data_IF_096167204533
#
_entry.id   IF_096167204533
#
_cell.length_a   1.000
_cell.length_b   1.000
_cell.length_c   1.000
_cell.angle_alpha   90.00
_cell.angle_beta   90.00
_cell.angle_gamma   90.00
#
_symmetry.space_group_name_H-M   'P 1'
#
loop_
_entity.id
_entity.type
_entity.pdbx_description
1 polymer ?
#
# COMPACT_ATOMS: atom_id res chain seq x y z
N UNK A 1 -14.35 4.42 36.28
CA UNK A 1 -12.53 4.98 35.30
C UNK A 1 -11.92 3.49 35.09
N UNK A 2 -12.63 2.74 34.59
CA UNK A 2 -12.30 0.93 34.37
C UNK A 2 -12.60 0.33 32.80
N UNK A 3 -12.87 1.26 32.00
CA UNK A 3 -13.03 1.03 29.99
C UNK A 3 -11.72 0.81 29.34
N UNK A 4 -11.17 1.35 29.88
CA UNK A 4 -9.57 1.36 29.08
C UNK A 4 -8.96 0.02 29.38
N UNK A 5 -8.95 -0.64 29.58
CA UNK A 5 -8.38 -2.05 29.57
C UNK A 5 -8.44 -3.52 28.13
N UNK A 6 -9.82 -3.36 28.21
CA UNK A 6 -10.18 -4.28 27.47
C UNK A 6 -10.06 -3.32 25.65
N UNK A 7 -10.42 -2.19 25.61
CA UNK A 7 -10.11 -1.71 24.44
C UNK A 7 -8.26 -1.78 24.10
N UNK A 8 -7.48 -1.51 25.13
CA UNK A 8 -5.89 -1.23 24.60
C UNK A 8 -5.58 -2.80 24.48
N UNK A 9 -5.96 -4.09 25.54
CA UNK A 9 -5.69 -5.25 25.09
C UNK A 9 -6.10 -5.69 23.36
N UNK A 10 -7.39 -5.16 22.89
CA UNK A 10 -7.80 -5.34 21.58
C UNK A 10 -6.93 -4.94 20.51
N UNK A 11 -6.34 -3.64 20.57
CA UNK A 11 -5.22 -3.05 20.08
C UNK A 11 -4.22 -4.06 19.97
N UNK A 12 -3.84 -4.17 20.87
CA UNK A 12 -2.20 -4.75 21.16
C UNK A 12 -2.45 -6.33 20.52
N UNK A 13 -3.53 -6.83 20.75
CA UNK A 13 -3.45 -8.29 19.73
C UNK A 13 -3.35 -7.71 18.26
N UNK A 14 -4.29 -6.93 17.62
CA UNK A 14 -4.01 -6.42 16.43
C UNK A 14 -2.74 -5.84 15.67
N UNK A 15 -2.42 -5.13 16.47
CA UNK A 15 -0.55 -4.58 16.23
C UNK A 15 0.08 -5.86 16.45
N UNK A 16 -0.35 -7.28 17.38
CA UNK A 16 1.02 -8.00 17.05
C UNK A 16 0.76 -8.84 15.81
N UNK A 17 -0.45 -9.09 15.65
CA UNK A 17 -1.23 -9.90 14.50
C UNK A 17 -0.66 -9.27 13.52
N UNK A 18 -0.76 -8.21 13.21
CA UNK A 18 0.15 -7.41 12.18
C UNK A 18 1.39 -7.65 11.93
N UNK A 19 2.38 -7.34 12.78
CA UNK A 19 3.66 -8.03 12.93
C UNK A 19 3.72 -9.44 12.52
N UNK A 20 2.71 -10.67 13.03
CA UNK A 20 3.06 -12.04 12.88
C UNK A 20 2.55 -11.80 11.51
N UNK A 21 1.67 -11.44 10.87
CA UNK A 21 1.15 -11.87 9.26
C UNK A 21 2.34 -11.18 8.53
N UNK A 22 3.02 -10.05 8.62
CA UNK A 22 3.84 -9.04 8.01
C UNK A 22 5.02 -10.11 8.07
N UNK A 23 5.28 -10.91 8.62
CA UNK A 23 6.45 -11.44 9.02
C UNK A 23 6.61 -13.02 8.58
N UNK A 24 5.82 -13.33 8.52
CA UNK A 24 5.66 -15.59 9.05
C UNK A 24 4.52 -15.47 7.69
N UNK A 25 3.68 -14.67 7.10
CA UNK A 25 2.47 -15.01 6.23
C UNK A 25 0.92 -15.25 7.16
N UNK A 26 0.01 -14.38 7.02
CA UNK A 26 -1.07 -14.61 7.36
C UNK A 26 -1.55 -16.10 7.44
N UNK A 27 -1.52 -17.26 6.80
CA UNK A 27 -1.77 -18.32 6.35
C UNK A 27 -1.00 -19.55 7.26
N UNK A 28 0.32 -18.90 7.97
CA UNK A 28 0.73 -19.52 8.87
C UNK A 28 0.66 -19.63 10.40
N UNK A 29 -0.25 -17.92 10.39
CA UNK A 29 -0.70 -17.67 12.03
C UNK A 29 -1.55 -18.33 12.49
N UNK A 30 -1.71 -18.51 13.52
CA UNK A 30 -2.76 -19.26 13.87
C UNK A 30 -3.44 -18.41 15.21
N UNK A 31 -4.78 -18.22 15.89
CA UNK A 31 -5.15 -17.35 17.32
C UNK A 31 -4.30 -18.17 18.33
N UNK A 32 -3.82 -19.74 18.15
CA UNK A 32 -2.78 -20.05 19.53
C UNK A 32 -1.43 -19.47 19.21
N UNK A 33 -0.78 -19.02 18.36
CA UNK A 33 0.28 -18.26 17.99
C UNK A 33 0.10 -17.29 18.39
N UNK A 34 -0.89 -16.51 18.08
CA UNK A 34 -1.41 -14.87 18.79
C UNK A 34 -1.30 -14.71 19.82
N UNK A 35 -1.89 -15.78 20.74
CA UNK A 35 -2.72 -15.80 21.97
C UNK A 35 -1.00 -16.43 22.93
N UNK A 36 -0.07 -16.92 22.66
CA UNK A 36 1.22 -17.49 23.34
C UNK A 36 1.81 -16.44 22.89
N UNK A 37 2.66 -15.79 22.11
CA UNK A 37 3.29 -14.68 21.83
C UNK A 37 2.94 -13.19 22.76
N UNK A 38 1.33 -12.98 22.86
CA UNK A 38 0.94 -12.38 23.81
C UNK A 38 0.90 -12.38 25.47
N UNK A 39 1.16 -13.64 25.73
CA UNK A 39 0.97 -14.35 27.06
C UNK A 39 -0.02 -13.96 27.88
N UNK A 40 -0.94 -14.30 27.03
CA UNK A 40 -2.45 -14.30 27.19
C UNK A 40 -3.29 -15.93 27.11
N UNK A 41 -4.17 -16.47 27.63
CA UNK A 41 -5.04 -17.14 27.68
C UNK A 41 -5.75 -17.31 26.19
N UNK A 42 -6.14 -18.51 25.40
CA UNK A 42 -7.00 -18.84 24.03
C UNK A 42 -8.19 -17.51 24.26
N UNK A 43 -9.04 -17.98 25.90
CA UNK A 43 -9.88 -17.81 26.33
C UNK A 43 -10.27 -16.26 26.44
N UNK A 44 -8.99 -15.31 26.26
CA UNK A 44 -9.00 -14.11 26.54
C UNK A 44 -9.16 -13.83 25.14
N UNK A 45 -8.07 -14.06 24.67
CA UNK A 45 -7.96 -13.99 22.80
C UNK A 45 -9.90 -14.12 22.74
N UNK A 46 -9.96 -15.11 22.24
CA UNK A 46 -11.56 -15.38 22.38
C UNK A 46 -12.32 -14.58 22.62
N UNK A 47 -12.38 -13.88 23.37
CA UNK A 47 -13.35 -13.01 24.33
C UNK A 47 -12.99 -11.54 23.64
N UNK A 48 -11.76 -11.42 22.71
CA UNK A 48 -11.62 -9.99 21.48
C UNK A 48 -12.22 -10.51 20.43
N UNK A 49 -11.57 -11.52 19.62
CA UNK A 49 -11.98 -11.73 18.47
C UNK A 49 -12.44 -13.33 18.42
N UNK A 50 -13.27 -13.23 17.50
CA UNK A 50 -14.14 -15.02 17.70
C UNK A 50 -13.28 -15.93 16.79
N UNK A 51 -12.74 -15.06 15.57
CA UNK A 51 -11.33 -16.19 14.94
C UNK A 51 -10.55 -15.51 14.25
N UNK A 52 -9.60 -15.86 13.78
CA UNK A 52 -8.93 -15.02 12.99
C UNK A 52 -9.15 -14.73 11.77
N UNK A 53 -9.99 -14.21 11.38
CA UNK A 53 -11.00 -13.85 10.07
C UNK A 53 -11.17 -12.40 11.02
N UNK A 54 -11.94 -12.26 11.94
CA UNK A 54 -12.40 -11.07 12.63
C UNK A 54 -10.88 -10.15 12.89
N UNK A 55 -9.64 -10.73 13.53
CA UNK A 55 -8.62 -9.96 13.58
C UNK A 55 -7.99 -9.18 12.38
N UNK A 56 -8.32 -9.88 11.11
CA UNK A 56 -7.64 -9.52 9.78
C UNK A 56 -9.02 -8.50 9.56
N UNK A 57 -10.08 -8.85 9.55
CA UNK A 57 -10.98 -7.65 9.31
C UNK A 57 -10.83 -6.76 9.93
N UNK A 58 -10.35 -6.30 11.19
CA UNK A 58 -10.43 -5.32 12.17
C UNK A 58 -9.10 -4.40 11.37
N UNK A 59 -8.05 -5.19 11.58
CA UNK A 59 -6.55 -4.49 10.99
C UNK A 59 -7.17 -4.35 9.24
N UNK A 60 -7.97 -4.69 8.58
CA UNK A 60 -8.46 -3.95 7.40
C UNK A 60 -8.86 -2.77 7.34
N UNK A 61 -9.55 -2.50 8.35
CA UNK A 61 -10.90 -1.03 8.58
C UNK A 61 -10.02 -0.61 8.95
N UNK A 62 -8.80 -0.44 9.69
CA UNK A 62 -7.47 0.30 10.03
C UNK A 62 -6.72 0.66 8.86
N UNK A 63 -6.68 -0.27 8.07
CA UNK A 63 -5.79 0.12 6.55
C UNK A 63 -6.38 0.60 5.60
N UNK A 64 -8.02 0.46 5.56
CA UNK A 64 -8.86 1.19 4.59
C UNK A 64 -8.98 2.46 4.95
N UNK A 65 -9.13 2.95 6.19
CA UNK A 65 -9.30 4.11 6.91
C UNK A 65 -8.01 4.92 6.68
N UNK A 66 -7.25 4.52 6.32
CA UNK A 66 -5.71 4.92 6.59
C UNK A 66 -5.35 5.45 4.55
N UNK A 67 -5.79 4.28 3.86
CA UNK A 67 -5.86 4.43 2.18
C UNK A 67 -6.85 5.62 1.70
N UNK A 68 -7.88 5.18 2.50
CA UNK A 68 -9.07 5.97 1.59
C UNK A 68 -8.44 7.73 2.27
N UNK A 69 -8.27 7.90 3.62
CA UNK A 69 -7.81 9.06 3.93
C UNK A 69 -6.88 9.94 2.70
N UNK A 70 -5.64 9.03 2.44
CA UNK A 70 -4.17 9.29 1.28
C UNK A 70 -5.46 9.52 0.35
N UNK A 71 -5.96 9.02 0.14
CA UNK A 71 -6.40 8.74 -1.31
C UNK A 71 -7.71 10.28 -2.09
N UNK A 72 -8.32 10.74 -0.66
CA UNK A 72 -9.02 12.31 -0.69
C UNK A 72 -8.46 12.80 -0.54
N UNK A 73 -6.78 13.03 -0.29
CA UNK A 73 -6.00 14.30 -0.18
C UNK A 73 -5.58 14.99 -1.64
N UNK A 74 -5.80 13.89 -2.51
CA UNK A 74 -4.85 14.59 -3.87
C UNK A 74 -6.57 14.95 -4.75
N UNK A 75 -7.69 15.11 -4.45
CA UNK A 75 -8.79 15.06 -4.73
C UNK A 75 -8.63 16.92 -4.80
N UNK A 76 -9.01 17.92 -6.21
CA UNK A 76 -9.08 18.94 -6.34
C UNK A 76 -7.89 19.61 -6.54
N UNK A 77 -6.83 19.09 -6.12
CA UNK A 77 -5.60 19.72 -6.35
C UNK A 77 -5.08 19.64 -7.68
N UNK A 78 -3.70 20.74 -7.87
CA UNK A 78 -3.00 20.84 -9.27
C UNK A 78 -1.73 19.97 -8.52
N UNK A 79 -1.51 18.84 -8.34
CA UNK A 79 -0.38 18.61 -7.55
C UNK A 79 0.93 18.38 -8.50
N UNK A 80 2.50 19.15 -8.42
CA UNK A 80 3.52 18.97 -9.15
C UNK A 80 3.82 17.75 -8.79
N UNK A 81 4.82 17.38 -9.51
CA UNK A 81 5.66 15.93 -9.50
C UNK A 81 6.34 15.53 -8.32
N UNK A 82 6.75 16.69 -7.87
CA UNK A 82 7.29 16.31 -6.21
C UNK A 82 5.94 16.12 -5.36
N UNK A 83 5.07 16.64 -5.47
CA UNK A 83 4.41 16.40 -4.59
C UNK A 83 3.43 14.68 -4.97
N UNK A 84 3.42 14.50 -6.15
CA UNK A 84 3.24 12.76 -7.27
C UNK A 84 4.28 12.02 -6.10
N UNK A 85 5.40 12.29 -6.39
CA UNK A 85 6.52 11.46 -5.42
C UNK A 85 6.19 11.05 -4.06
N UNK A 86 5.97 12.65 -3.28
CA UNK A 86 6.09 12.55 -1.94
C UNK A 86 4.58 11.31 -1.83
N UNK A 87 3.19 11.70 -2.42
CA UNK A 87 2.24 10.75 -2.59
C UNK A 87 2.07 9.41 -2.61
N UNK A 88 3.22 8.59 -3.81
CA UNK A 88 3.77 7.50 -3.70
C UNK A 88 4.50 7.26 -3.08
N UNK A 89 5.62 7.88 -2.33
CA UNK A 89 6.56 7.36 -1.40
C UNK A 89 5.43 7.00 0.04
N UNK A 90 4.85 7.73 0.64
CA UNK A 90 3.36 7.61 1.55
C UNK A 90 2.78 6.28 1.42
N UNK A 91 2.35 6.21 0.14
CA UNK A 91 1.34 4.51 -0.48
C UNK A 91 2.37 3.88 -0.36
N UNK A 92 3.54 3.49 -0.68
CA UNK A 92 4.72 2.63 -0.59
C UNK A 92 4.67 2.23 0.90
N UNK A 93 4.77 3.49 1.49
CA UNK A 93 4.83 3.00 3.07
C UNK A 93 3.68 2.60 3.49
N UNK A 94 2.68 2.73 3.65
CA UNK A 94 1.04 2.02 3.95
C UNK A 94 1.04 0.85 3.16
N UNK A 95 1.10 0.78 1.76
CA UNK A 95 1.59 -0.57 1.36
C UNK A 95 2.62 -1.60 2.32
N UNK A 96 3.48 -1.40 2.50
CA UNK A 96 4.76 -2.12 3.45
C UNK A 96 4.46 -2.02 4.68
N UNK A 97 3.81 -1.39 5.98
CA UNK A 97 3.19 -1.51 6.59
C UNK A 97 2.08 -2.79 6.90
N UNK A 98 1.42 -2.55 6.09
CA UNK A 98 0.58 -4.08 5.84
C UNK A 98 0.22 -4.68 4.48
N UNK A 99 1.76 -5.04 4.22
CA UNK A 99 2.81 -5.95 3.03
C UNK A 99 1.67 -7.35 2.94
N UNK A 100 0.98 -7.96 4.45
CA UNK A 100 0.46 -9.24 4.57
C UNK A 100 -0.62 -9.30 2.97
N UNK A 101 -1.30 -7.89 3.43
CA UNK A 101 -2.22 -8.13 2.43
C UNK A 101 -1.88 -8.14 1.46
N UNK A 102 -0.99 -7.55 0.84
CA UNK A 102 -0.89 -7.73 -0.67
C UNK A 102 0.58 -8.68 -1.47
N UNK A 103 0.79 -9.54 -0.18
CA UNK A 103 1.39 -10.44 -0.60
C UNK A 103 0.28 -11.80 -0.37
N UNK A 104 -0.72 -11.93 0.44
CA UNK A 104 -1.48 -13.11 0.64
C UNK A 104 -2.88 -12.70 0.28
N UNK A 105 -2.80 -11.64 -0.75
CA UNK A 105 -3.80 -11.33 -1.33
C UNK A 105 -5.14 -12.06 -2.04
N UNK A 106 -4.56 -12.79 -2.83
CA UNK A 106 -5.64 -13.59 -3.92
C UNK A 106 -5.91 -15.26 -2.96
N UNK A 107 -5.32 -15.76 -1.50
CA UNK A 107 -5.88 -16.37 -0.93
C UNK A 107 -6.55 -15.65 0.53
N UNK A 108 -6.66 -14.31 0.65
CA UNK A 108 -7.56 -13.28 1.67
C UNK A 108 -9.18 -13.77 0.59
N UNK A 109 -8.80 -12.74 -0.62
CA UNK A 109 -10.04 -12.59 -1.41
C UNK A 109 -11.06 -13.78 -1.26
N UNK A 110 -10.62 -15.20 -1.76
CA UNK A 110 -10.87 -16.02 -1.77
C UNK A 110 -11.94 -16.55 -0.82
N UNK A 111 -11.51 -16.60 0.29
CA UNK A 111 -12.11 -17.22 1.61
C UNK A 111 -13.02 -15.64 2.29
N UNK A 112 -12.66 -14.22 2.31
CA UNK A 112 -13.01 -13.16 2.52
C UNK A 112 -13.85 -12.48 1.63
N UNK A 113 -14.82 -12.38 1.22
CA UNK A 113 -15.91 -12.16 0.86
C UNK A 113 -16.37 -10.22 1.22
N UNK A 114 -16.37 -9.60 2.23
CA UNK A 114 -15.76 -8.12 2.56
C UNK A 114 -14.86 -7.88 2.75
N UNK A 115 -13.56 -8.14 2.41
CA UNK A 115 -12.40 -8.19 1.80
C UNK A 115 -12.16 -8.16 0.41
N UNK A 116 -12.66 -9.01 -0.45
CA UNK A 116 -13.43 -8.73 -1.95
C UNK A 116 -14.06 -7.65 -2.19
N UNK A 117 -14.48 -7.02 -1.67
CA UNK A 117 -15.43 -6.03 -2.30
C UNK A 117 -14.81 -4.59 -2.10
N UNK A 118 -14.08 -4.91 -1.02
CA UNK A 118 -13.77 -3.62 -0.36
C UNK A 118 -12.11 -3.06 -0.73
N UNK A 119 -11.15 -4.35 -1.55
CA UNK A 119 -10.34 -4.15 -2.34
C UNK A 119 -10.83 -3.85 -3.33
N UNK A 120 -11.94 -4.37 -4.01
CA UNK A 120 -12.51 -3.85 -5.35
C UNK A 120 -12.51 -2.12 -5.79
N UNK A 121 -12.83 -1.71 -4.13
CA UNK A 121 -13.29 -0.50 -4.42
C UNK A 121 -11.94 0.42 -4.24
N UNK A 122 -10.98 0.30 -3.48
CA UNK A 122 -9.69 0.49 -3.33
C UNK A 122 -9.06 0.58 -4.54
N UNK A 123 -8.92 -0.59 -5.48
CA UNK A 123 -8.14 -0.60 -6.18
C UNK A 123 -8.93 0.18 -7.95
N UNK A 124 -10.13 0.89 -7.78
CA UNK A 124 -10.87 1.52 -8.46
C UNK A 124 -10.70 3.18 -8.32
N UNK A 125 -10.38 3.67 -6.93
CA UNK A 125 -10.42 5.23 -6.05
C UNK A 125 -8.55 5.54 -6.80
N UNK A 126 -7.90 4.18 -6.31
CA UNK A 126 -6.40 4.70 -7.11
C UNK A 126 -6.43 4.85 -8.74
N UNK A 127 -7.37 3.80 -9.34
CA UNK A 127 -7.22 4.12 -10.66
C UNK A 127 -7.96 5.52 -10.52
N UNK A 128 -8.83 5.91 -10.11
CA UNK A 128 -9.78 7.06 -10.86
C UNK A 128 -8.68 8.66 -9.99
N UNK A 129 -7.79 8.50 -8.87
CA UNK A 129 -6.68 9.26 -8.65
C UNK A 129 -5.66 9.69 -9.79
N UNK A 130 -5.55 8.41 -10.52
CA UNK A 130 -4.53 8.18 -11.32
C UNK A 130 -4.97 9.29 -12.66
N UNK A 131 -5.81 9.11 -12.79
CA UNK A 131 -7.09 9.48 -14.48
C UNK A 131 -7.11 11.12 -13.97
N UNK A 132 -7.66 11.46 -12.60
CA UNK A 132 -7.40 13.05 -12.54
C UNK A 132 -6.66 13.60 -12.58
N UNK A 133 -5.39 12.79 -11.92
CA UNK A 133 -3.87 13.67 -12.14
C UNK A 133 -3.22 13.96 -13.64
N UNK A 134 -3.60 12.60 -14.76
CA UNK A 134 -3.34 12.78 -15.88
C UNK A 134 -4.11 14.19 -16.37
N UNK A 135 -5.61 14.02 -15.93
CA UNK A 135 -6.31 14.97 -16.99
C UNK A 135 -5.73 16.47 -16.21
N UNK A 136 -5.40 16.28 -15.21
CA UNK A 136 -5.26 18.44 -14.41
C UNK A 136 -3.91 18.18 -14.81
N UNK A 137 -2.97 17.33 -15.47
CA UNK A 137 -1.54 17.76 -16.16
C UNK A 137 -1.81 17.61 -17.66
N UNK A 138 -3.10 17.30 -18.53
CA UNK A 138 -3.21 17.72 -20.41
C UNK A 138 -4.01 19.08 -19.93
N UNK A 139 -4.63 19.49 -18.94
CA UNK A 139 -5.43 20.97 -18.52
C UNK A 139 -4.06 22.00 -19.07
N UNK A 140 -2.79 21.51 -18.23
CA UNK A 140 -1.91 22.51 -17.98
C UNK A 140 -0.79 22.07 -19.18
N UNK A 141 -1.05 21.65 -20.27
CA UNK A 141 -0.49 20.37 -21.19
C UNK A 141 1.16 20.18 -20.76
N UNK A 142 1.18 19.69 -19.60
CA UNK A 142 2.26 19.04 -19.29
C UNK A 142 2.53 17.76 -19.33
N UNK A 143 0.62 16.67 -20.08
CA UNK A 143 0.86 15.38 -20.41
C UNK A 143 0.27 15.48 -21.65
N UNK A 144 1.08 14.30 -22.60
CA UNK A 144 0.14 14.30 -24.22
C UNK A 144 -0.14 13.21 -24.07
N UNK A 145 -1.28 12.18 -23.91
CA UNK A 145 -2.06 11.18 -24.12
C UNK A 145 -3.17 11.17 -24.43
N UNK A 146 -3.56 10.31 -24.95
CA UNK A 146 -5.72 9.70 -25.58
C UNK A 146 -5.73 9.60 -24.15
N UNK A 147 -7.41 9.56 -24.62
CA UNK A 147 -8.19 8.73 -23.11
C UNK A 147 -8.11 7.12 -23.25
N UNK A 148 -7.58 6.52 -24.09
CA UNK A 148 -6.91 5.01 -24.10
C UNK A 148 -5.68 4.73 -23.12
N UNK A 149 -4.82 5.73 -23.97
CA UNK A 149 -3.72 5.43 -23.37
C UNK A 149 -4.16 5.94 -21.79
N UNK A 150 -4.27 6.96 -21.28
CA UNK A 150 -5.04 7.31 -19.99
C UNK A 150 -5.47 6.33 -18.89
N UNK A 151 -6.27 5.59 -19.67
CA UNK A 151 -7.05 4.25 -18.93
C UNK A 151 -5.59 3.16 -19.27
N UNK A 152 -5.25 2.92 -20.15
CA UNK A 152 -3.97 1.78 -19.91
C UNK A 152 -3.06 2.44 -18.54
N UNK A 153 -2.64 3.51 -19.00
CA UNK A 153 -1.23 4.32 -18.14
C UNK A 153 -2.00 4.13 -16.11
N UNK A 154 -3.08 4.26 -15.90
CA UNK A 154 -3.80 4.47 -15.08
C UNK A 154 -4.32 2.83 -14.26
N UNK A 155 -4.19 2.24 -14.92
CA UNK A 155 -4.39 0.70 -14.71
C UNK A 155 -3.05 0.08 -15.00
N UNK A 156 -2.06 0.38 -15.14
CA UNK A 156 -0.23 -0.05 -15.22
C UNK A 156 0.08 0.48 -13.64
N UNK A 157 0.21 1.75 -13.59
CA UNK A 157 0.68 2.49 -12.61
C UNK A 157 0.19 1.83 -11.28
N UNK A 158 -1.36 1.21 -11.26
CA UNK A 158 -1.85 0.92 -9.96
C UNK A 158 -1.21 -0.70 -9.62
N UNK A 159 -1.32 -1.31 -10.92
CA UNK A 159 -0.75 -2.31 -10.97
C UNK A 159 0.52 -2.57 -10.85
N UNK A 160 1.36 -1.89 -11.07
CA UNK A 160 2.99 -1.95 -10.66
C UNK A 160 3.01 -1.03 -9.00
N UNK A 161 2.57 -0.24 -8.63
CA UNK A 161 2.42 -0.15 -7.13
C UNK A 161 1.20 -0.96 -6.56
N UNK A 162 1.15 -1.99 -6.74
CA UNK A 162 0.51 -2.77 -6.02
C UNK A 162 1.32 -4.00 -5.69
N UNK A 163 1.68 -4.18 -6.82
CA UNK A 163 2.59 -5.95 -7.09
C UNK A 163 4.22 -5.68 -6.66
N UNK A 164 4.23 -4.35 -6.80
CA UNK A 164 5.91 -3.81 -6.79
C UNK A 164 6.74 -4.39 -5.37
N UNK A 165 6.17 -4.45 -4.30
CA UNK A 165 6.85 -4.93 -2.88
C UNK A 165 6.79 -6.80 -3.16
N UNK A 166 5.73 -7.50 -3.75
CA UNK A 166 5.69 -8.51 -3.59
C UNK A 166 6.55 -9.30 -4.69
N UNK A 167 7.28 -8.58 -5.86
CA UNK A 167 8.40 -8.80 -6.83
C UNK A 167 9.69 -8.34 -6.09
N UNK A 168 9.50 -7.24 -5.36
CA UNK A 168 10.90 -6.96 -4.41
C UNK A 168 11.20 -8.31 -3.83
N UNK A 169 9.74 -8.89 -3.09
CA UNK A 169 10.42 -10.17 -2.28
C UNK A 169 10.67 -11.23 -2.92
N UNK A 170 10.38 -11.92 -4.11
CA UNK A 170 10.37 -12.66 -5.20
C UNK A 170 12.20 -12.59 -5.51
N UNK A 171 12.59 -11.46 -5.77
CA UNK A 171 13.95 -10.90 -6.03
C UNK A 171 15.36 -11.37 -4.64
N UNK A 172 14.50 -11.02 -3.87
CA UNK A 172 15.46 -10.99 -2.25
C UNK A 172 14.63 -11.45 -1.00
N UNK A 173 14.23 -12.80 -1.11
CA UNK A 173 13.39 -13.24 0.06
C UNK A 173 14.26 -13.28 1.49
N UNK A 174 15.41 -13.46 1.56
CA UNK A 174 15.85 -13.65 2.82
C UNK A 174 16.57 -12.46 3.05
N UNK A 175 16.53 -11.53 2.44
CA UNK A 175 17.26 -9.93 3.02
C UNK A 175 16.03 -8.74 2.77
N UNK A 176 14.86 -9.47 2.39
CA UNK A 176 13.46 -8.40 2.50
C UNK A 176 13.29 -7.58 3.33
N UNK A 177 13.20 -8.08 5.32
CA UNK A 177 12.91 -7.34 6.02
C UNK A 177 14.50 -6.13 6.14
N UNK A 178 15.37 -6.38 5.56
CA UNK A 178 16.67 -5.52 6.17
C UNK A 178 16.44 -3.86 5.57
N UNK A 179 16.69 -3.16 6.30
CA UNK A 179 16.06 -1.57 6.63
C UNK A 179 16.51 -0.81 4.70
N UNK A 180 17.74 -1.24 4.90
CA UNK A 180 18.51 -0.73 3.47
C UNK A 180 17.55 -1.17 2.07
N UNK A 181 17.27 -2.66 2.04
CA UNK A 181 16.60 -3.52 1.24
C UNK A 181 15.15 -2.78 0.99
N UNK A 182 14.25 -2.82 1.78
CA UNK A 182 13.27 -1.90 2.02
C UNK A 182 13.36 -0.58 1.48
N UNK A 183 14.26 0.42 1.95
CA UNK A 183 14.24 1.48 1.67
C UNK A 183 14.50 1.52 -0.23
N UNK A 184 15.19 1.09 -0.23
CA UNK A 184 15.33 1.11 -2.13
C UNK A 184 14.06 0.27 -2.46
N UNK A 185 13.84 -0.75 -2.08
CA UNK A 185 12.33 -0.81 -2.45
C UNK A 185 11.14 -0.40 -2.80
N UNK A 186 10.94 0.90 -1.97
CA UNK A 186 10.02 1.37 -1.42
C UNK A 186 10.29 2.91 -2.89
N UNK A 187 11.89 3.25 -2.63
CA UNK A 187 12.23 4.39 -3.58
C UNK A 187 12.13 3.95 -4.95
N UNK A 188 12.43 2.68 -5.38
CA UNK A 188 12.65 2.12 -6.39
C UNK A 188 11.04 1.72 -7.23
N UNK A 189 9.97 1.52 -6.13
CA UNK A 189 8.94 1.49 -6.49
C UNK A 189 8.21 3.13 -7.09
N UNK A 190 8.71 3.88 -6.28
CA UNK A 190 8.08 4.88 -6.73
C UNK A 190 8.32 5.51 -8.06
N UNK A 191 10.12 5.38 -8.18
CA UNK A 191 10.56 5.50 -9.62
C UNK A 191 9.89 5.11 -10.94
N UNK A 192 9.95 3.31 -10.62
CA UNK A 192 9.27 2.33 -11.97
C UNK A 192 7.72 2.98 -11.66
N UNK A 193 6.96 3.43 -11.43
CA UNK A 193 5.21 3.79 -11.07
C UNK A 193 5.35 5.33 -12.19
N UNK A 194 5.92 6.35 -11.82
CA UNK A 194 6.51 7.32 -12.67
C UNK A 194 7.07 6.83 -13.70
N UNK A 195 8.55 6.24 -13.79
CA UNK A 195 8.59 5.90 -15.18
C UNK A 195 7.41 5.51 -16.43
N UNK A 196 6.28 5.13 -16.14
CA UNK A 196 5.36 4.75 -16.69
C UNK A 196 4.83 6.06 -17.64
N UNK A 197 5.21 7.10 -16.44
CA UNK A 197 4.55 8.38 -17.27
C UNK A 197 5.17 9.16 -18.35
N UNK A 198 6.33 8.89 -18.06
CA UNK A 198 7.95 9.68 -18.59
C UNK A 198 7.08 9.77 -20.58
N UNK A 199 7.15 9.12 -20.89
CA UNK A 199 7.06 9.10 -22.72
C UNK A 199 5.85 10.29 -23.10
N UNK A 200 4.67 10.42 -21.73
CA UNK A 200 3.57 11.25 -22.00
C UNK A 200 3.75 12.71 -21.53
N UNK A 201 5.04 13.02 -20.74
CA UNK A 201 4.92 13.95 -20.17
C UNK A 201 6.18 15.44 -20.95
N UNK A 202 5.73 16.25 -20.91
CA UNK A 202 5.92 17.51 -21.75
C UNK A 202 6.35 18.32 -20.44
N UNK A 203 7.32 19.52 -21.77
CA UNK A 203 7.93 20.78 -20.71
C UNK A 203 8.52 20.71 -19.70
N UNK A 204 8.38 21.45 -18.90
CA UNK A 204 9.04 21.48 -17.68
C UNK A 204 8.56 20.23 -16.48
N UNK A 205 7.19 20.07 -16.79
CA UNK A 205 6.97 18.72 -15.48
C UNK A 205 7.97 17.49 -15.88
N UNK A 206 8.31 17.35 -17.23
CA UNK A 206 9.43 16.19 -17.56
C UNK A 206 10.77 16.93 -17.32
N UNK A 207 11.05 17.87 -17.23
CA UNK A 207 12.18 18.53 -16.67
C UNK A 207 12.40 18.21 -15.28
N UNK A 208 11.28 18.38 -14.67
CA UNK A 208 11.50 17.94 -13.13
C UNK A 208 11.14 16.86 -13.42
N UNK A 209 10.48 15.68 -13.90
CA UNK A 209 11.11 13.91 -13.74
C UNK A 209 12.70 13.56 -13.67
N UNK A 210 12.76 14.26 -14.65
CA UNK A 210 14.51 14.03 -14.99
C UNK A 210 15.08 14.39 -14.17
N UNK A 211 14.94 15.23 -13.27
CA UNK A 211 15.70 15.45 -12.12
C UNK A 211 15.62 14.60 -10.56
N UNK A 212 14.76 14.09 -10.86
CA UNK A 212 13.97 13.24 -9.69
C UNK A 212 14.43 12.16 -9.64
N UNK A 213 14.33 11.38 -11.34
CA UNK A 213 15.35 10.50 -11.93
C UNK A 213 16.65 10.52 -11.54
N UNK A 214 17.12 11.34 -11.76
CA UNK A 214 18.81 11.03 -11.28
C UNK A 214 19.15 11.03 -10.00
N UNK A 215 18.22 11.94 -8.98
CA UNK A 215 18.69 12.06 -7.47
C UNK A 215 18.35 10.34 -7.16
N UNK A 216 16.94 9.50 -7.70
CA UNK A 216 17.03 8.36 -7.48
C UNK A 216 18.07 7.34 -7.77
N UNK A 217 18.66 7.71 -9.05
CA UNK A 217 19.84 6.41 -9.34
C UNK A 217 21.00 6.87 -8.79
N UNK A 218 21.37 8.36 -8.16
CA UNK A 218 22.53 8.54 -7.67
C UNK A 218 22.60 8.04 -6.12
N UNK A 219 20.66 7.77 -5.55
CA UNK A 219 20.71 6.94 -3.92
C UNK A 219 20.61 5.68 -3.99
N UNK A 220 20.87 4.83 -5.40
CA UNK A 220 21.13 3.65 -5.92
C UNK A 220 22.77 2.83 -5.68
N UNK A 221 23.52 4.19 -5.43
CA UNK A 221 24.96 3.87 -5.74
C UNK A 221 25.54 3.78 -4.07
#
# INVERSE_FOLDING_TARGET
MEQKAPRRTREKIMDLSLRLFNEFGEPNITTTIIADEMKISPGNLYYHFRNKDDIVNSIFVTFEEEISRMLAMTQGQRPTMHDVWHYLHHMFQLIWRYRFFYRDLNDLLSRNRTLELHFKEIFGHKIAVVKELCHGLQEDQALHASPAEIDALSSNMVVVASYWLSYQYVLNPRQYTEQAVVEHALASGCYQVLALMQPYLRGETLVHFEQLKTKYLQSTV
#
